data_IF_946798108398
#
_entry.id   IF_946798108398
#
_cell.length_a   1.000
_cell.length_b   1.000
_cell.length_c   1.000
_cell.angle_alpha   90.00
_cell.angle_beta   90.00
_cell.angle_gamma   90.00
#
_symmetry.space_group_name_H-M   'P 1'
#
loop_
_entity.id
_entity.type
_entity.pdbx_description
1 polymer ?
#
# COMPACT_ATOMS: atom_id res chain seq x y z
N UNK A 1 1.63 7.48 -7.82
CA UNK A 1 1.50 7.43 -6.90
C UNK A 1 2.57 8.15 -6.01
N UNK A 2 2.50 8.90 -5.09
CA UNK A 2 2.79 9.80 -3.84
C UNK A 2 3.23 9.01 -2.73
N UNK A 3 2.96 7.92 -2.69
CA UNK A 3 3.37 7.25 -1.66
C UNK A 3 2.23 6.60 -1.09
N UNK A 4 2.66 5.80 0.31
CA UNK A 4 1.56 4.85 0.94
C UNK A 4 1.45 5.95 2.74
N UNK A 5 0.01 5.83 2.74
CA UNK A 5 -0.61 6.54 3.97
C UNK A 5 -0.08 5.69 5.52
N UNK A 6 0.75 5.57 6.11
CA UNK A 6 1.19 5.63 7.10
C UNK A 6 0.55 5.44 8.61
N UNK A 7 0.12 7.00 8.98
CA UNK A 7 -1.18 7.14 10.07
C UNK A 7 -1.12 8.27 10.14
N UNK A 8 -2.43 8.90 11.11
CA UNK A 8 -2.19 10.35 11.41
C UNK A 8 -1.70 10.77 12.88
N UNK A 9 -1.47 11.51 12.87
CA UNK A 9 -1.38 12.48 14.52
C UNK A 9 -2.54 13.34 14.54
N UNK A 10 -3.39 13.77 15.45
CA UNK A 10 -4.65 14.66 16.03
C UNK A 10 -4.54 14.96 17.27
N UNK A 11 -5.24 15.69 17.78
CA UNK A 11 -5.29 15.98 18.73
C UNK A 11 -6.76 15.88 19.31
N UNK A 12 -7.18 14.99 20.14
CA UNK A 12 -8.75 14.66 20.41
C UNK A 12 -9.65 15.83 21.07
N UNK A 13 -10.73 15.92 21.46
CA UNK A 13 -11.51 16.73 22.17
C UNK A 13 -11.11 16.89 23.67
N UNK A 14 -10.32 16.22 24.11
CA UNK A 14 -9.85 15.70 25.26
C UNK A 14 -8.09 16.24 25.43
N UNK A 15 -8.03 17.28 24.55
CA UNK A 15 -6.79 17.54 24.43
C UNK A 15 -5.34 16.59 24.17
N UNK A 16 -5.93 15.35 24.07
CA UNK A 16 -5.00 14.26 24.17
C UNK A 16 -4.22 14.30 22.77
N UNK A 17 -2.63 14.45 22.50
CA UNK A 17 -2.43 13.41 21.30
C UNK A 17 -2.65 12.06 20.79
N UNK A 18 -3.13 11.89 19.88
CA UNK A 18 -3.38 10.44 19.31
C UNK A 18 -2.56 10.31 17.84
N UNK A 19 -1.98 9.41 17.93
CA UNK A 19 -1.52 8.53 17.04
C UNK A 19 -2.51 7.65 16.33
N UNK A 20 -2.81 6.94 14.73
CA UNK A 20 -3.80 6.02 14.25
C UNK A 20 -2.68 5.97 13.15
N UNK A 21 -2.81 4.71 12.74
CA UNK A 21 -2.73 4.26 11.66
C UNK A 21 -3.49 4.09 10.52
N UNK A 22 -4.98 4.80 10.89
CA UNK A 22 -6.44 4.99 9.44
C UNK A 22 -6.66 5.90 10.22
N UNK A 23 -7.42 6.71 9.54
CA UNK A 23 -8.47 7.67 9.57
C UNK A 23 -9.44 7.21 9.99
N UNK A 24 -10.14 7.99 11.42
CA UNK A 24 -11.35 7.12 11.76
C UNK A 24 -12.23 7.96 11.46
N UNK A 25 -13.71 7.29 10.87
CA UNK A 25 -14.85 8.11 10.56
C UNK A 25 -15.39 8.96 11.68
N UNK A 26 -15.46 10.44 11.59
CA UNK A 26 -16.49 11.05 12.21
C UNK A 26 -15.25 11.38 13.10
N UNK A 27 -14.26 11.27 13.20
CA UNK A 27 -13.50 11.61 13.89
C UNK A 27 -13.23 13.34 14.22
N UNK A 28 -13.59 13.45 15.82
CA UNK A 28 -13.43 15.22 16.22
C UNK A 28 -12.12 15.06 16.45
N UNK A 29 -11.50 16.21 16.35
CA UNK A 29 -10.37 17.09 17.18
C UNK A 29 -10.43 18.28 17.60
N UNK A 30 -9.58 18.95 18.50
CA UNK A 30 -9.82 19.92 19.11
C UNK A 30 -9.38 20.99 18.04
N UNK A 31 -10.45 21.51 18.28
CA UNK A 31 -10.83 23.24 17.47
C UNK A 31 -10.01 23.95 17.10
N UNK A 32 -9.21 24.07 16.02
CA UNK A 32 -7.80 25.60 15.84
C UNK A 32 -6.16 24.64 16.24
N UNK A 33 -7.14 23.32 16.24
CA UNK A 33 -5.92 22.07 15.83
C UNK A 33 -5.93 21.71 14.36
N UNK A 34 -4.10 21.11 13.88
CA UNK A 34 -3.99 20.77 12.49
C UNK A 34 -4.13 19.13 12.80
N UNK A 35 -4.59 18.28 12.02
CA UNK A 35 -4.15 17.07 11.59
C UNK A 35 -3.00 16.21 10.85
N UNK A 36 -1.91 16.20 10.85
CA UNK A 36 -0.99 15.36 10.30
C UNK A 36 -1.33 14.49 9.96
N UNK A 37 -0.91 14.06 8.69
CA UNK A 37 -0.83 12.98 7.86
C UNK A 37 0.58 12.36 7.14
N UNK A 38 0.76 11.00 7.99
CA UNK A 38 2.01 10.52 7.50
C UNK A 38 2.29 9.45 6.61
N UNK A 39 2.96 10.13 5.38
CA UNK A 39 3.13 9.26 4.48
C UNK A 39 4.44 8.37 4.15
N UNK A 40 5.03 7.34 3.86
CA UNK A 40 5.47 6.83 3.09
C UNK A 40 5.92 7.47 1.19
N UNK A 41 7.26 7.99 1.48
CA UNK A 41 7.01 8.85 -0.36
C UNK A 41 8.30 8.71 -1.18
N UNK A 42 9.13 7.80 -0.43
CA UNK A 42 10.67 7.38 -0.52
C UNK A 42 9.98 6.74 -2.00
N UNK A 43 10.39 6.94 -3.64
CA UNK A 43 10.07 6.24 -4.76
C UNK A 43 11.06 4.39 -4.93
N UNK A 44 12.04 3.93 -3.55
CA UNK A 44 12.86 2.96 -3.24
C UNK A 44 12.25 2.18 -2.51
N UNK A 45 11.18 2.52 -1.97
CA UNK A 45 10.32 1.95 -0.44
C UNK A 45 10.29 0.25 -1.43
N UNK A 46 10.60 -0.93 -0.62
CA UNK A 46 10.08 -2.25 -0.93
C UNK A 46 9.10 -2.48 0.21
N UNK A 47 7.39 -2.55 -0.11
CA UNK A 47 6.36 -2.73 0.95
C UNK A 47 6.20 -4.07 0.35
N UNK A 48 6.08 -4.57 1.49
CA UNK A 48 5.32 -6.37 1.75
C UNK A 48 3.86 -6.25 1.54
N UNK A 49 2.92 -6.77 0.70
CA UNK A 49 1.46 -6.55 0.58
C UNK A 49 1.19 -8.16 0.20
N UNK A 50 0.06 -8.68 0.66
CA UNK A 50 -0.66 -9.56 0.05
C UNK A 50 -1.09 -9.81 -1.25
N UNK A 51 -1.08 -10.75 -1.62
CA UNK A 51 -1.60 -10.78 -3.46
C UNK A 51 -2.65 -11.74 -3.61
N UNK A 52 -4.26 -11.55 -4.32
CA UNK A 52 -4.90 -12.24 -4.49
C UNK A 52 -4.45 -13.67 -4.56
N UNK A 53 -3.43 -14.11 -5.85
CA UNK A 53 -3.06 -15.19 -6.20
C UNK A 53 -1.55 -14.78 -6.84
N UNK A 54 -0.35 -15.79 -6.57
CA UNK A 54 0.53 -15.21 -7.39
C UNK A 54 1.09 -16.26 -7.86
N UNK A 55 1.65 -16.63 -9.40
CA UNK A 55 2.90 -17.61 -9.91
C UNK A 55 3.98 -17.09 -9.77
N UNK A 56 4.90 -18.09 -9.68
CA UNK A 56 6.18 -17.86 -9.69
C UNK A 56 6.54 -17.29 -11.36
N UNK A 57 6.39 -17.34 -12.50
CA UNK A 57 6.46 -16.80 -13.34
C UNK A 57 5.67 -14.65 -13.21
N UNK A 58 5.17 -14.78 -11.98
CA UNK A 58 5.00 -13.26 -12.34
C UNK A 58 5.79 -12.36 -11.79
N UNK A 59 7.14 -13.07 -10.79
CA UNK A 59 8.20 -12.13 -10.27
C UNK A 59 8.75 -11.62 -11.46
N UNK A 60 8.69 -10.34 -11.25
CA UNK A 60 9.33 -9.23 -12.09
C UNK A 60 8.29 -8.99 -13.31
N UNK A 61 6.84 -9.78 -13.09
CA UNK A 61 5.80 -8.39 -13.82
C UNK A 61 5.38 -7.37 -13.16
N UNK A 62 4.66 -6.64 -13.97
CA UNK A 62 3.79 -5.62 -13.21
C UNK A 62 2.66 -5.83 -12.72
N UNK A 63 1.83 -5.81 -11.26
CA UNK A 63 0.38 -5.66 -11.43
C UNK A 63 -0.58 -4.94 -10.58
N UNK A 64 -1.52 -4.23 -10.77
CA UNK A 64 -2.45 -3.44 -10.07
C UNK A 64 -2.82 -3.73 -8.94
N UNK A 65 -3.06 -2.96 -7.52
CA UNK A 65 -3.53 -3.04 -6.59
C UNK A 65 -4.89 -2.75 -6.03
N UNK A 66 -5.97 -3.43 -5.67
CA UNK A 66 -7.07 -4.04 -5.55
C UNK A 66 -7.88 -3.27 -4.17
N UNK A 67 -8.46 -2.42 -3.95
CA UNK A 67 -8.78 -1.98 -2.44
C UNK A 67 -9.57 -3.27 -1.92
N UNK A 68 -9.19 -3.32 -0.40
CA UNK A 68 -10.04 -3.94 -0.11
C UNK A 68 -11.27 -2.98 1.45
N UNK A 69 -11.34 -3.92 2.06
CA UNK A 69 -11.84 -3.38 3.11
C UNK A 69 -11.05 -3.24 4.51
N UNK A 70 -10.82 -2.21 5.00
CA UNK A 70 -9.82 -2.17 5.64
C UNK A 70 -10.28 -2.93 7.46
N UNK A 71 -9.58 -3.36 8.72
CA UNK A 71 -9.70 -3.57 9.63
C UNK A 71 -9.64 -2.29 10.80
N UNK A 72 -10.65 -1.97 11.20
CA UNK A 72 -10.39 -0.62 12.23
C UNK A 72 -9.50 -1.04 13.40
N UNK A 73 -9.95 -2.57 13.97
CA UNK A 73 -9.48 -3.22 15.41
C UNK A 73 -7.93 -3.24 15.26
N UNK A 74 -7.69 -3.81 13.84
CA UNK A 74 -5.87 -3.99 13.71
C UNK A 74 -5.24 -3.15 13.44
N UNK A 75 -5.69 -2.09 12.63
CA UNK A 75 -5.59 -0.70 11.60
C UNK A 75 -5.03 -1.30 10.35
N UNK A 76 -5.00 -2.43 9.61
CA UNK A 76 -4.63 -3.10 8.71
C UNK A 76 -5.24 -2.61 7.27
N UNK A 77 -4.73 -2.44 6.37
CA UNK A 77 -5.15 -2.05 4.98
C UNK A 77 -5.84 -3.88 4.43
N UNK A 78 -7.09 -3.54 3.64
CA UNK A 78 -7.68 -4.20 2.91
C UNK A 78 -7.18 -4.41 1.50
N UNK A 79 -5.99 -3.23 1.10
CA UNK A 79 -5.61 -3.26 -0.21
C UNK A 79 -4.73 -4.51 -0.59
N UNK A 80 -4.72 -5.03 -1.45
CA UNK A 80 -4.09 -6.25 -1.96
C UNK A 80 -3.54 -6.19 -3.38
N UNK A 81 -2.26 -7.14 -3.50
CA UNK A 81 -1.69 -6.99 -4.92
C UNK A 81 -2.86 -7.81 -6.05
N UNK A 82 -2.89 -7.43 -7.35
CA UNK A 82 -3.99 -8.18 -8.23
C UNK A 82 -2.74 -9.00 -8.79
N UNK A 83 -2.05 -10.12 -8.68
CA UNK A 83 -1.50 -11.12 -8.78
C UNK A 83 -1.97 -11.76 -9.87
N UNK A 84 -3.85 -12.10 -9.86
CA UNK A 84 -3.95 -12.79 -10.86
C UNK A 84 -3.85 -11.77 -12.44
N UNK A 85 -3.62 -10.78 -12.40
CA UNK A 85 -3.79 -10.03 -14.06
C UNK A 85 -2.69 -9.42 -14.05
N UNK A 86 -1.24 -9.83 -14.05
CA UNK A 86 -0.04 -9.07 -14.69
C UNK A 86 -0.02 -8.87 -16.08
N UNK A 87 0.95 -7.73 -15.83
CA UNK A 87 1.56 -7.47 -17.81
C UNK A 87 3.10 -6.47 -17.42
N UNK A 88 3.41 -6.48 -18.48
CA UNK A 88 4.85 -6.24 -18.71
C UNK A 88 4.91 -4.70 -18.67
N UNK A 89 3.87 -4.31 -19.24
CA UNK A 89 3.50 -2.19 -18.79
C UNK A 89 2.55 -2.44 -18.72
N UNK A 90 1.96 -0.98 -18.18
CA UNK A 90 0.67 -0.38 -18.05
C UNK A 90 0.32 -1.16 -16.25
N UNK A 91 0.88 -0.92 -15.63
CA UNK A 91 0.47 -1.79 -14.13
C UNK A 91 1.29 -0.28 -13.06
N UNK A 92 0.36 -0.38 -11.78
CA UNK A 92 1.29 0.72 -10.62
C UNK A 92 2.49 -0.12 -10.01
N UNK A 93 2.35 -1.55 -9.64
CA UNK A 93 2.93 -2.20 -8.92
C UNK A 93 4.12 -3.38 -9.63
N UNK A 94 5.75 -3.27 -9.07
CA UNK A 94 6.53 -4.19 -9.55
C UNK A 94 6.24 -5.29 -8.66
N UNK A 95 6.35 -6.74 -8.67
CA UNK A 95 6.49 -7.78 -8.07
C UNK A 95 7.86 -8.02 -8.03
N UNK A 96 8.56 -7.87 -6.94
CA UNK A 96 10.01 -7.95 -6.76
C UNK A 96 10.43 -9.86 -6.39
N UNK A 97 9.62 -9.89 -6.05
CA UNK A 97 9.52 -11.69 -5.00
C UNK A 97 8.85 -11.94 -4.22
N UNK A 98 8.51 -12.96 -3.91
CA UNK A 98 7.92 -13.86 -3.21
C UNK A 98 8.50 -13.35 -1.69
N UNK A 99 8.04 -13.34 -0.70
CA UNK A 99 8.59 -12.49 0.31
C UNK A 99 8.89 -13.86 1.15
N UNK A 100 10.13 -14.03 1.77
CA UNK A 100 10.99 -15.30 2.32
C UNK A 100 10.66 -15.62 3.74
N UNK A 101 9.48 -15.90 3.56
CA UNK A 101 9.09 -16.02 5.13
C UNK A 101 8.28 -17.76 5.36
N UNK A 102 8.79 -18.64 6.31
CA UNK A 102 8.45 -19.53 6.57
C UNK A 102 6.34 -19.87 6.25
N UNK A 103 6.45 -20.98 5.26
CA UNK A 103 4.97 -21.39 5.20
C UNK A 103 4.70 -20.20 4.23
N UNK A 104 5.20 -19.42 3.85
CA UNK A 104 4.61 -18.58 2.57
C UNK A 104 5.11 -19.14 0.80
N UNK A 105 4.20 -19.58 0.32
CA UNK A 105 4.74 -20.41 -1.12
C UNK A 105 3.36 -19.36 -2.00
N UNK A 106 3.92 -19.63 -3.53
CA UNK A 106 3.32 -19.50 -4.51
C UNK A 106 1.84 -19.94 -4.48
N UNK A 107 0.32 -19.32 -4.97
CA UNK A 107 -0.69 -19.37 -4.85
C UNK A 107 -1.35 -17.93 -4.22
N UNK A 108 -3.07 -18.93 -3.57
CA UNK A 108 -3.98 -18.25 -2.84
C UNK A 108 -2.76 -17.32 -1.80
N UNK A 109 -3.37 -15.67 -1.36
CA UNK A 109 -2.48 -15.16 -0.36
C UNK A 109 -1.43 -15.08 -0.08
N UNK A 110 -0.79 -15.40 -1.38
CA UNK A 110 0.94 -15.26 -0.93
C UNK A 110 1.00 -13.85 -0.41
N UNK A 111 1.99 -13.48 0.15
CA UNK A 111 2.49 -12.25 0.76
C UNK A 111 4.06 -12.33 -0.55
N UNK A 112 4.14 -11.25 -1.20
CA UNK A 112 4.54 -10.19 -1.86
C UNK A 112 5.53 -9.01 -1.61
N UNK A 113 6.89 -8.84 -1.91
CA UNK A 113 7.41 -7.97 -2.06
C UNK A 113 7.11 -6.93 -2.80
N UNK A 114 6.64 -5.57 -2.85
CA UNK A 114 6.28 -4.83 -4.39
C UNK A 114 6.99 -3.28 -4.07
N UNK A 115 7.14 -2.96 -5.27
CA UNK A 115 7.55 -1.49 -5.64
C UNK A 115 6.77 -0.89 -5.98
N UNK A 116 6.62 0.79 -5.88
CA UNK A 116 5.69 1.27 -7.11
C UNK A 116 6.30 1.65 -8.53
N UNK A 117 5.82 1.26 -9.64
CA UNK A 117 6.27 1.40 -10.58
C UNK A 117 6.08 2.85 -11.17
N UNK A 118 5.25 3.39 -10.92
CA UNK A 118 4.40 4.78 -11.48
C UNK A 118 4.75 5.68 -10.14
N UNK A 119 5.43 5.47 -9.13
CA UNK A 119 5.88 6.98 -8.70
C UNK A 119 6.29 8.58 -9.20
N UNK A 120 5.62 9.31 -8.81
CA UNK A 120 6.09 10.61 -9.03
C UNK A 120 7.00 10.98 -9.33
N UNK A 121 8.22 10.91 -8.13
CA UNK A 121 9.39 10.91 -8.44
C UNK A 121 10.73 10.36 -9.27
N UNK A 122 10.03 9.10 -9.69
CA UNK A 122 10.33 8.10 -10.37
C UNK A 122 11.52 8.39 -11.58
N UNK A 123 10.68 9.62 -12.18
CA UNK A 123 10.66 10.22 -13.70
C UNK A 123 8.97 9.55 -14.63
N UNK A 124 8.83 10.24 -15.18
CA UNK A 124 8.10 9.50 -16.09
C UNK A 124 8.15 9.00 -16.88
N UNK A 125 8.22 7.48 -16.78
CA UNK A 125 8.56 6.65 -18.02
C UNK A 125 7.05 6.60 -18.85
N UNK A 126 7.53 6.73 -20.65
CA UNK A 126 6.40 6.55 -21.04
C UNK A 126 5.77 5.18 -20.67
N UNK A 127 4.39 5.09 -20.98
CA UNK A 127 3.66 3.99 -20.69
C UNK A 127 3.69 3.20 -19.34
N UNK A 128 3.33 3.77 -18.36
CA UNK A 128 2.69 3.62 -16.92
C UNK A 128 1.63 4.77 -16.71
N UNK A 129 0.19 4.53 -17.30
CA UNK A 129 -0.77 4.93 -16.57
C UNK A 129 -1.79 4.25 -16.58
N UNK A 130 -1.86 3.44 -15.11
CA UNK A 130 -3.39 2.69 -14.43
C UNK A 130 -4.12 3.66 -14.08
N UNK A 131 -5.18 4.05 -15.02
CA UNK A 131 -6.78 4.40 -14.15
C UNK A 131 -6.73 4.51 -12.90
#
# INVERSE_FOLDING_TARGET
AIGVFAGCRFIDLEGRVQFKKYWPAAQAIEPGTKVEALVYDDPNIIFMAQADTLAEANVGALADWVAGAGNPKSGNSGAQVQGSVTAAIDKSLRILRLLPEVGNEYGAFAKVEVMFAEHALKGVVAGVGGD
#
